data_IF_655015234696
#
_entry.id   IF_655015234696
#
_cell.length_a   1.000
_cell.length_b   1.000
_cell.length_c   1.000
_cell.angle_alpha   90.00
_cell.angle_beta   90.00
_cell.angle_gamma   90.00
#
_symmetry.space_group_name_H-M   'P 1'
#
loop_
_entity.id
_entity.type
_entity.pdbx_description
1 polymer ?
#
# COMPACT_ATOMS: atom_id res chain seq x y z
N UNK A 1 48.09 16.36 67.36
CA UNK A 1 48.55 15.65 66.02
C UNK A 1 47.83 14.72 65.35
N UNK A 2 47.26 13.74 66.33
CA UNK A 2 46.36 12.94 65.23
C UNK A 2 45.27 13.05 64.80
N UNK A 3 44.94 13.68 64.87
CA UNK A 3 43.60 14.62 64.03
C UNK A 3 44.00 15.36 62.86
N UNK A 4 44.99 15.73 62.45
CA UNK A 4 45.96 16.02 61.03
C UNK A 4 46.17 14.89 60.11
N UNK A 5 46.49 13.63 60.95
CA UNK A 5 47.18 12.61 60.01
C UNK A 5 45.90 11.86 59.81
N UNK A 6 45.08 11.80 60.55
CA UNK A 6 43.49 11.23 60.03
C UNK A 6 43.01 12.28 59.07
N UNK A 7 42.85 13.36 58.99
CA UNK A 7 42.87 14.55 57.93
C UNK A 7 43.07 14.13 56.63
N UNK A 8 44.55 13.65 56.81
CA UNK A 8 45.66 13.67 55.79
C UNK A 8 45.45 12.30 55.08
N UNK A 9 45.00 10.91 55.89
CA UNK A 9 44.43 10.12 54.97
C UNK A 9 43.18 10.24 54.49
N UNK A 10 42.94 10.53 54.80
CA UNK A 10 41.36 10.87 54.37
C UNK A 10 41.04 11.23 52.80
N UNK A 11 42.05 12.53 52.79
CA UNK A 11 42.08 13.51 52.15
C UNK A 11 42.65 12.72 50.76
N UNK A 12 43.86 11.50 50.26
CA UNK A 12 44.48 11.12 50.16
C UNK A 12 43.83 9.90 49.50
N UNK A 13 42.89 9.38 50.27
CA UNK A 13 42.12 8.36 50.16
C UNK A 13 41.05 8.95 48.67
N UNK A 14 40.55 10.02 49.33
CA UNK A 14 39.53 10.66 48.54
C UNK A 14 40.23 11.37 46.79
N UNK A 15 41.53 11.73 46.98
CA UNK A 15 42.29 11.88 45.51
C UNK A 15 42.63 10.61 44.72
N UNK A 16 42.81 9.65 45.54
CA UNK A 16 43.18 8.08 44.73
C UNK A 16 41.66 7.88 44.31
N UNK A 17 40.61 7.95 45.04
CA UNK A 17 39.19 7.94 44.36
C UNK A 17 39.00 8.52 43.40
N UNK A 18 39.15 9.43 43.46
CA UNK A 18 39.22 10.73 42.06
C UNK A 18 39.68 10.16 41.19
N UNK A 19 41.21 10.09 41.41
CA UNK A 19 42.03 9.50 39.93
C UNK A 19 41.59 8.07 39.35
N UNK A 20 41.25 7.14 39.77
CA UNK A 20 40.55 6.15 39.40
C UNK A 20 39.42 6.28 38.57
N UNK A 21 38.23 7.13 38.77
CA UNK A 21 37.19 7.53 38.50
C UNK A 21 37.43 8.28 37.35
N UNK A 22 38.33 9.42 37.57
CA UNK A 22 38.84 10.65 36.47
C UNK A 22 39.17 9.01 35.00
N UNK A 23 40.29 7.93 35.68
CA UNK A 23 40.78 7.14 34.35
C UNK A 23 39.65 6.62 33.26
N UNK A 24 38.48 5.69 34.30
CA UNK A 24 37.05 5.29 33.85
C UNK A 24 35.99 6.19 33.00
N UNK A 25 36.08 7.34 33.07
CA UNK A 25 35.02 7.70 32.52
C UNK A 25 35.61 8.19 31.04
N UNK A 26 36.74 8.58 30.16
CA UNK A 26 37.17 8.46 28.85
C UNK A 26 36.06 6.68 28.23
N UNK A 27 36.83 6.11 29.05
CA UNK A 27 36.44 4.71 28.40
C UNK A 27 35.09 4.59 28.01
N UNK A 28 34.43 4.92 29.06
CA UNK A 28 33.05 4.86 29.61
C UNK A 28 32.41 5.26 28.81
N UNK A 29 32.86 6.98 28.41
CA UNK A 29 32.06 8.26 27.03
C UNK A 29 32.43 7.32 25.99
N UNK A 30 33.55 7.02 25.74
CA UNK A 30 33.70 5.95 24.61
C UNK A 30 32.95 4.86 23.93
N UNK A 31 32.38 4.19 25.32
CA UNK A 31 31.73 3.08 24.81
C UNK A 31 30.15 3.66 24.53
N UNK A 32 29.61 4.32 25.28
CA UNK A 32 28.44 5.22 25.30
C UNK A 32 28.06 6.15 24.08
N UNK A 33 29.72 6.66 23.53
CA UNK A 33 30.01 7.23 21.83
C UNK A 33 29.82 6.07 20.50
N UNK A 34 30.27 4.89 20.87
CA UNK A 34 30.12 3.87 19.94
C UNK A 34 29.11 3.26 19.51
N UNK A 35 28.34 3.35 21.14
CA UNK A 35 26.75 2.37 21.31
C UNK A 35 25.65 3.54 20.26
N UNK A 36 26.17 5.03 20.80
CA UNK A 36 25.69 5.98 19.73
C UNK A 36 25.55 5.94 18.47
N UNK A 37 27.01 5.73 17.92
CA UNK A 37 26.87 5.60 16.24
C UNK A 37 26.29 4.61 15.99
N UNK A 38 27.30 3.59 16.44
CA UNK A 38 26.30 1.77 15.97
C UNK A 38 24.52 2.13 15.76
N UNK A 39 23.99 2.60 16.76
CA UNK A 39 22.68 3.29 16.57
C UNK A 39 22.33 3.67 15.42
N UNK A 40 23.24 4.91 15.17
CA UNK A 40 22.89 6.23 14.06
C UNK A 40 23.29 5.41 12.80
N UNK A 41 24.06 4.50 12.56
CA UNK A 41 24.38 3.68 11.09
C UNK A 41 23.02 2.41 10.96
N UNK A 42 22.59 1.57 11.74
CA UNK A 42 21.50 0.63 11.54
C UNK A 42 20.20 1.62 11.32
N UNK A 43 19.95 2.95 12.04
CA UNK A 43 18.84 3.95 11.68
C UNK A 43 19.35 4.45 10.06
N UNK A 44 20.78 4.65 9.58
CA UNK A 44 20.49 5.10 8.28
C UNK A 44 20.80 3.83 7.32
N UNK A 45 20.58 2.83 7.50
CA UNK A 45 20.68 1.39 6.73
C UNK A 45 18.95 1.24 6.64
N UNK A 46 18.30 2.11 7.42
CA UNK A 46 16.89 1.39 7.30
C UNK A 46 16.27 2.41 6.30
N UNK A 47 16.83 4.13 6.39
CA UNK A 47 16.18 5.31 5.75
C UNK A 47 16.69 4.24 4.16
N UNK A 48 18.13 4.24 4.11
CA UNK A 48 18.37 3.39 2.61
C UNK A 48 17.70 2.39 2.23
N UNK A 49 17.26 1.73 2.79
CA UNK A 49 16.30 0.65 2.46
C UNK A 49 14.86 0.72 2.52
N UNK A 50 14.35 1.67 2.98
CA UNK A 50 12.88 2.68 2.38
C UNK A 50 13.02 3.36 1.24
N UNK A 51 14.12 4.01 1.48
CA UNK A 51 13.94 4.65 -0.36
C UNK A 51 14.22 3.52 -1.51
N UNK A 52 15.10 2.78 -1.05
CA UNK A 52 15.34 1.71 -1.89
C UNK A 52 13.86 1.37 -2.39
N UNK A 53 13.21 0.94 -1.54
CA UNK A 53 11.71 0.19 -1.95
C UNK A 53 10.93 1.11 -2.81
N UNK A 54 10.94 2.49 -2.33
CA UNK A 54 10.51 3.36 -3.39
C UNK A 54 11.17 3.59 -4.53
N UNK A 55 12.09 3.62 -4.67
CA UNK A 55 12.98 3.86 -5.82
C UNK A 55 13.56 2.51 -6.33
N UNK A 56 12.28 1.64 -6.85
CA UNK A 56 13.05 -0.01 -6.94
C UNK A 56 13.43 0.03 -8.37
N UNK A 57 13.29 0.65 -9.45
CA UNK A 57 14.11 1.32 -10.76
C UNK A 57 15.46 1.53 -11.01
N UNK A 58 15.85 2.45 -9.80
CA UNK A 58 17.16 2.72 -9.41
C UNK A 58 17.78 1.65 -8.33
N UNK A 59 17.30 1.05 -7.50
CA UNK A 59 17.93 0.30 -6.70
C UNK A 59 17.84 -1.57 -6.67
N UNK A 60 17.85 -1.67 -8.26
CA UNK A 60 17.78 -3.21 -8.33
C UNK A 60 16.51 -3.91 -7.71
N UNK A 61 15.91 -3.71 -7.09
CA UNK A 61 15.26 -4.09 -6.84
C UNK A 61 13.62 -4.12 -7.52
N UNK A 62 12.97 -5.25 -7.03
CA UNK A 62 12.09 -5.62 -7.94
C UNK A 62 10.69 -5.54 -6.89
N UNK A 63 9.62 -5.34 -7.65
CA UNK A 63 7.85 -4.92 -7.17
C UNK A 63 6.77 -6.33 -7.63
N UNK A 64 6.83 -6.76 -7.05
CA UNK A 64 7.09 -7.31 -6.23
C UNK A 64 8.36 -7.57 -5.69
N UNK A 65 8.76 -7.72 -4.04
CA UNK A 65 10.04 -7.48 -3.63
C UNK A 65 10.33 -9.61 -4.01
N UNK A 66 11.62 -9.70 -4.07
CA UNK A 66 12.02 -10.69 -4.37
C UNK A 66 12.40 -11.69 -3.27
N UNK A 67 12.48 -13.05 -2.97
CA UNK A 67 12.82 -13.62 -1.44
C UNK A 67 13.93 -13.31 -1.21
N UNK A 68 15.07 -12.84 -2.60
CA UNK A 68 16.53 -12.58 -1.72
C UNK A 68 16.72 -11.18 -2.26
N UNK A 69 17.15 -10.25 -1.95
CA UNK A 69 16.65 -8.84 -2.61
C UNK A 69 18.65 -8.14 -2.53
N UNK A 70 19.82 -8.56 -3.16
CA UNK A 70 20.74 -7.91 -3.04
C UNK A 70 20.95 -6.55 -3.73
N UNK A 71 21.65 -5.89 -3.01
CA UNK A 71 22.17 -6.12 -1.86
C UNK A 71 21.94 -5.90 -0.57
N UNK A 72 20.51 -5.77 -0.61
CA UNK A 72 19.11 -5.40 0.91
C UNK A 72 19.16 -6.70 1.26
N UNK A 73 20.45 -8.19 1.19
CA UNK A 73 20.29 -9.25 1.43
C UNK A 73 20.69 -9.73 2.75
N UNK A 74 21.52 -8.98 3.46
CA UNK A 74 21.88 -8.80 5.07
C UNK A 74 23.33 -9.54 4.61
N UNK A 75 23.98 -9.39 3.16
CA UNK A 75 25.52 -10.15 3.00
C UNK A 75 26.29 -8.60 2.43
N UNK A 76 25.76 -7.70 2.25
CA UNK A 76 26.43 -6.23 1.64
C UNK A 76 26.55 -5.03 2.77
N UNK A 77 27.79 -5.28 3.15
CA UNK A 77 28.20 -3.45 3.92
C UNK A 77 28.26 -2.38 3.49
N UNK A 78 27.43 -1.57 4.17
CA UNK A 78 27.82 -0.44 3.30
C UNK A 78 28.22 0.84 4.28
N UNK A 79 29.96 1.46 3.78
CA UNK A 79 30.32 2.35 4.71
C UNK A 79 29.05 3.81 4.83
N UNK A 80 28.99 4.14 5.38
CA UNK A 80 28.34 5.54 6.32
C UNK A 80 28.91 7.08 5.99
N UNK A 81 29.97 7.07 6.43
CA UNK A 81 31.21 7.96 6.94
C UNK A 81 32.63 7.77 6.43
N UNK A 82 33.11 9.07 5.76
CA UNK A 82 35.13 8.71 5.79
C UNK A 82 35.03 10.54 6.43
N UNK A 83 35.92 9.59 8.01
CA UNK A 83 36.69 10.83 8.62
C UNK A 83 38.11 10.89 8.12
N UNK A 84 38.38 12.12 7.71
CA UNK A 84 40.09 12.04 7.13
C UNK A 84 40.29 11.04 5.88
N UNK A 85 39.52 10.69 5.44
CA UNK A 85 39.70 9.91 4.83
C UNK A 85 40.09 8.20 4.80
N UNK A 86 39.39 7.94 6.21
CA UNK A 86 39.42 6.63 7.00
C UNK A 86 37.60 6.45 6.96
N UNK A 87 37.26 5.51 6.30
CA UNK A 87 36.19 5.28 6.12
C UNK A 87 35.42 4.38 8.05
N UNK A 88 34.68 5.50 8.52
CA UNK A 88 33.79 5.06 9.99
C UNK A 88 32.46 4.97 10.10
N UNK A 89 32.21 3.72 10.60
CA UNK A 89 30.88 3.12 10.46
C UNK A 89 30.36 2.44 9.65
N UNK A 90 29.84 1.03 9.63
CA UNK A 90 28.98 0.68 8.46
C UNK A 90 27.97 0.18 9.11
N UNK A 91 26.69 -0.75 8.03
CA UNK A 91 25.56 -0.86 8.33
C UNK A 91 25.71 -2.33 7.21
N UNK A 92 24.71 -3.08 7.81
CA UNK A 92 24.64 -4.21 6.37
C UNK A 92 22.77 -4.17 6.95
N UNK A 93 22.02 -4.09 5.38
CA UNK A 93 20.48 -4.35 5.66
C UNK A 93 20.43 -5.61 4.62
N UNK A 94 18.75 -6.27 5.86
CA UNK A 94 17.92 -7.49 5.23
C UNK A 94 16.73 -6.48 5.03
N UNK A 95 16.06 -6.83 3.62
CA UNK A 95 14.64 -6.68 3.23
C UNK A 95 14.63 -7.74 2.95
N UNK A 96 12.91 -8.25 4.00
CA UNK A 96 12.35 -9.51 3.33
C UNK A 96 11.13 -9.33 3.45
N UNK A 97 10.53 -9.63 2.77
CA UNK A 97 9.00 -9.65 2.56
C UNK A 97 8.25 -11.14 3.34
N UNK A 98 8.46 -10.13 4.48
CA UNK A 98 7.56 -11.44 5.42
C UNK A 98 7.11 -10.42 6.49
N UNK A 99 5.86 -11.32 7.36
CA UNK A 99 5.55 -10.21 8.84
C UNK A 99 5.11 -12.11 9.40
N UNK A 100 5.49 -12.22 10.08
CA UNK A 100 4.54 -12.65 11.33
C UNK A 100 2.79 -12.61 10.84
N UNK A 101 2.07 -13.75 10.96
CA UNK A 101 0.75 -13.17 11.27
C UNK A 101 0.53 -13.51 12.61
N UNK A 102 -0.20 -12.60 13.34
CA UNK A 102 -1.01 -12.65 14.42
C UNK A 102 -1.44 -13.18 15.04
N UNK A 103 -2.33 -13.79 13.83
CA UNK A 103 -3.41 -14.59 14.24
C UNK A 103 -2.89 -16.78 14.53
N UNK A 104 -2.16 -16.78 13.17
CA UNK A 104 -1.14 -17.77 13.68
C UNK A 104 0.01 -18.52 13.50
N UNK A 105 0.82 -17.48 13.95
CA UNK A 105 2.39 -16.72 14.65
C UNK A 105 3.05 -17.73 13.47
N UNK A 106 2.52 -17.49 12.07
CA UNK A 106 2.95 -18.60 11.02
C UNK A 106 4.04 -17.21 10.22
N UNK A 107 5.07 -17.36 9.61
CA UNK A 107 5.59 -16.67 8.32
C UNK A 107 4.93 -16.57 7.21
N UNK A 108 3.89 -15.19 7.23
CA UNK A 108 3.36 -14.85 5.81
C UNK A 108 3.79 -14.18 5.16
N UNK A 109 3.81 -14.31 3.95
CA UNK A 109 4.39 -13.42 2.73
C UNK A 109 3.71 -13.05 2.56
N UNK A 110 3.25 -11.13 3.14
CA UNK A 110 2.36 -10.56 2.25
C UNK A 110 2.90 -9.29 1.33
N UNK A 111 2.64 -8.97 0.29
CA UNK A 111 3.18 -8.24 -0.74
C UNK A 111 3.33 -6.52 -0.34
N UNK A 112 2.31 -5.84 0.82
CA UNK A 112 2.07 -4.91 1.29
C UNK A 112 3.26 -4.30 2.55
N UNK A 113 3.28 -5.77 3.13
CA UNK A 113 4.65 -5.87 4.51
C UNK A 113 5.77 -6.45 4.03
N UNK A 114 6.71 -5.49 4.62
CA UNK A 114 7.78 -6.19 4.99
C UNK A 114 8.91 -5.78 6.01
N UNK A 115 9.55 -7.00 6.73
CA UNK A 115 10.34 -6.33 7.98
C UNK A 115 11.63 -5.86 7.46
N UNK A 116 12.01 -4.73 7.44
CA UNK A 116 13.83 -4.14 7.33
C UNK A 116 14.81 -4.33 8.74
N UNK A 117 15.46 -5.31 8.80
CA UNK A 117 16.22 -5.26 9.51
C UNK A 117 17.78 -4.44 9.49
N UNK A 118 18.41 -3.77 9.91
CA UNK A 118 19.51 -3.22 9.58
C UNK A 118 20.35 -3.09 10.82
N UNK A 119 21.65 -3.70 10.89
CA UNK A 119 22.84 -3.77 11.38
C UNK A 119 23.85 -2.99 11.38
N UNK A 120 24.04 -1.79 12.51
CA UNK A 120 25.14 -1.09 12.79
C UNK A 120 26.57 -1.18 13.34
N UNK A 121 27.37 -1.08 12.65
CA UNK A 121 28.81 -1.24 13.05
C UNK A 121 29.73 -0.26 13.31
N UNK A 122 30.07 -0.36 14.78
CA UNK A 122 31.11 1.42 15.30
C UNK A 122 32.53 0.23 15.68
N UNK A 123 33.89 0.69 15.05
CA UNK A 123 33.81 1.63 13.66
C UNK A 123 33.92 0.63 12.97
N UNK A 124 33.79 -0.63 12.92
CA UNK A 124 33.39 -1.33 11.81
C UNK A 124 33.18 -3.07 11.85
N UNK A 125 32.56 -3.58 10.97
CA UNK A 125 32.13 -4.95 10.62
C UNK A 125 33.31 -5.76 11.64
N UNK A 126 34.79 -5.25 10.99
CA UNK A 126 35.78 -6.26 11.45
C UNK A 126 36.17 -6.78 12.68
N UNK A 127 36.28 -5.06 13.30
CA UNK A 127 36.34 -5.03 14.67
C UNK A 127 35.51 -3.69 15.80
N UNK A 128 34.38 -4.62 15.45
CA UNK A 128 33.18 -3.74 16.53
C UNK A 128 33.37 -3.69 17.56
N UNK A 129 33.27 -2.47 17.97
CA UNK A 129 33.56 -1.94 19.56
C UNK A 129 31.86 -1.51 19.98
N UNK A 130 30.50 -1.15 18.87
CA UNK A 130 29.44 -1.33 19.29
C UNK A 130 28.45 -2.06 18.02
N UNK A 131 27.95 -2.96 18.38
CA UNK A 131 26.71 -3.22 17.40
C UNK A 131 25.52 -2.92 18.02
N UNK A 132 25.01 -2.54 16.99
CA UNK A 132 23.01 -2.10 17.19
C UNK A 132 22.35 -2.59 15.87
N UNK A 133 20.82 -3.06 16.28
CA UNK A 133 20.28 -3.99 15.19
C UNK A 133 19.39 -3.00 15.56
N UNK A 134 18.19 -2.57 14.46
CA UNK A 134 17.25 -1.83 14.45
C UNK A 134 16.08 -2.87 13.38
N UNK A 135 15.24 -3.34 14.10
CA UNK A 135 14.28 -3.83 13.08
C UNK A 135 13.14 -3.21 13.14
N UNK A 136 12.38 -2.52 11.34
CA UNK A 136 11.09 -1.97 11.53
C UNK A 136 10.15 -2.66 10.95
N UNK A 137 8.91 -2.87 10.71
CA UNK A 137 7.83 -3.24 9.98
C UNK A 137 7.93 -2.06 9.12
N UNK A 138 7.82 -2.05 7.66
CA UNK A 138 7.37 -1.29 6.45
C UNK A 138 6.01 -1.70 5.99
N UNK A 139 4.95 -1.00 5.59
CA UNK A 139 4.28 -1.49 5.16
C UNK A 139 3.84 -0.23 3.73
N UNK A 140 3.35 -0.70 2.69
CA UNK A 140 2.44 0.25 1.92
C UNK A 140 0.80 -0.58 1.88
N UNK A 141 -0.03 0.42 1.44
CA UNK A 141 -1.20 0.31 1.04
C UNK A 141 -1.42 -0.97 -0.27
N UNK A 142 -2.59 -1.92 0.01
CA UNK A 142 -2.74 -3.28 -0.99
C UNK A 142 -2.57 -2.69 -2.66
N UNK A 143 -3.20 -1.48 -2.96
CA UNK A 143 -3.59 -0.82 -4.49
C UNK A 143 -1.95 -0.21 -4.72
N UNK A 144 -1.58 -0.02 -4.33
CA UNK A 144 -0.48 1.13 -4.00
C UNK A 144 0.92 -0.51 -4.81
N UNK A 145 0.69 -1.66 -4.73
CA UNK A 145 1.49 -2.48 -5.04
C UNK A 145 0.85 -3.33 -6.07
N UNK A 146 1.89 -4.27 -7.23
CA UNK A 146 1.72 -5.04 -8.13
C UNK A 146 0.45 -6.30 -7.98
N UNK A 147 0.41 -6.65 -6.48
CA UNK A 147 -0.13 -7.63 -6.04
C UNK A 147 -1.76 -7.14 -6.04
N UNK A 148 -2.25 -5.62 -5.51
CA UNK A 148 -3.28 -5.51 -5.03
C UNK A 148 -3.84 -4.59 -6.86
N UNK A 149 -2.93 -4.50 -7.75
CA UNK A 149 -3.40 -3.73 -8.98
C UNK A 149 -4.51 -4.98 -9.46
N UNK A 150 -5.86 -4.82 -9.77
CA UNK A 150 -6.42 -5.58 -10.42
C UNK A 150 -6.08 -6.32 -11.93
N UNK A 151 -5.96 -7.13 -12.55
CA UNK A 151 -6.17 -7.48 -13.53
C UNK A 151 -7.18 -7.41 -14.75
N UNK A 152 -8.16 -6.48 -14.02
CA UNK A 152 -8.90 -6.15 -15.05
C UNK A 152 -9.73 -4.34 -14.70
N UNK A 153 -10.01 -4.17 -15.96
CA UNK A 153 -10.33 -2.39 -15.60
C UNK A 153 -12.25 -2.57 -14.94
N UNK A 154 -12.44 -3.62 -14.76
CA UNK A 154 -13.86 -4.38 -14.04
C UNK A 154 -13.92 -5.51 -13.75
N UNK A 155 -13.58 -6.02 -12.55
CA UNK A 155 -13.74 -6.67 -11.70
C UNK A 155 -15.06 -6.89 -10.66
N UNK A 156 -15.94 -7.80 -10.64
CA UNK A 156 -16.97 -8.15 -9.94
C UNK A 156 -16.64 -9.68 -9.08
N UNK A 157 -17.36 -9.42 -8.25
CA UNK A 157 -17.75 -10.50 -7.42
C UNK A 157 -16.80 -11.32 -6.31
N UNK A 158 -15.62 -10.96 -6.03
CA UNK A 158 -14.61 -11.33 -4.89
C UNK A 158 -15.13 -11.79 -3.95
N UNK A 159 -16.33 -11.27 -3.41
CA UNK A 159 -16.84 -11.59 -1.95
C UNK A 159 -18.30 -11.88 -1.96
N UNK A 160 -19.02 -12.64 -3.44
CA UNK A 160 -20.45 -13.03 -3.07
C UNK A 160 -20.58 -13.87 -2.35
N UNK A 161 -21.92 -14.24 -1.35
CA UNK A 161 -22.43 -15.03 -0.30
C UNK A 161 -21.93 -16.54 -0.80
N UNK A 162 -22.31 -17.63 -0.11
CA UNK A 162 -22.16 -18.85 -0.40
C UNK A 162 -22.88 -19.37 -1.30
N UNK A 163 -22.22 -20.06 -2.16
CA UNK A 163 -23.74 -20.47 -3.46
C UNK A 163 -24.06 -19.57 -4.34
N UNK A 164 -23.67 -18.88 -4.30
CA UNK A 164 -24.13 -17.44 -5.48
C UNK A 164 -22.95 -17.39 -6.15
N UNK A 165 -23.61 -16.49 -7.23
CA UNK A 165 -22.28 -16.22 -8.43
C UNK A 165 -22.50 -14.79 -8.31
N UNK A 166 -21.68 -14.00 -9.09
CA UNK A 166 -21.99 -12.25 -9.51
C UNK A 166 -22.73 -12.27 -10.57
N UNK A 167 -23.87 -11.77 -10.58
CA UNK A 167 -24.60 -11.14 -12.11
C UNK A 167 -24.56 -9.88 -12.35
N UNK A 168 -24.14 -9.75 -13.61
CA UNK A 168 -23.47 -8.51 -14.21
C UNK A 168 -24.14 -8.05 -15.58
N UNK A 169 -24.40 -7.22 -15.70
CA UNK A 169 -24.81 -6.54 -16.95
C UNK A 169 -24.05 -5.57 -17.60
N UNK A 170 -23.73 -5.49 -18.82
CA UNK A 170 -23.28 -4.00 -19.70
C UNK A 170 -23.96 -4.25 -21.06
N UNK A 171 -24.96 -3.26 -21.10
CA UNK A 171 -25.47 -2.25 -21.98
C UNK A 171 -25.34 -1.36 -22.37
N UNK A 172 -26.35 -1.22 -23.82
CA UNK A 172 -26.61 0.13 -24.61
C UNK A 172 -24.83 -0.02 -25.48
N UNK A 173 -24.39 1.63 -25.55
CA UNK A 173 -22.82 1.55 -26.21
C UNK A 173 -22.11 1.81 -25.17
N UNK A 174 -21.89 1.22 -23.68
CA UNK A 174 -21.37 1.29 -22.60
C UNK A 174 -19.67 0.53 -23.58
N UNK A 175 -18.28 1.35 -22.93
CA UNK A 175 -17.15 0.79 -23.57
C UNK A 175 -16.68 0.08 -22.04
N UNK A 176 -15.89 -1.14 -22.00
CA UNK A 176 -15.03 -1.56 -21.26
C UNK A 176 -13.49 -1.87 -21.57
N UNK A 177 -12.66 -1.05 -22.20
CA UNK A 177 -11.49 -0.90 -22.25
C UNK A 177 -9.85 -1.55 -21.27
N UNK A 178 -9.70 -2.75 -21.61
CA UNK A 178 -8.91 -3.32 -21.25
C UNK A 178 -6.78 -3.00 -22.40
N UNK A 179 -7.18 -2.82 -23.31
CA UNK A 179 -6.55 -2.52 -24.64
C UNK A 179 -5.53 -0.91 -24.78
N UNK A 180 -4.48 -1.20 -24.44
CA UNK A 180 -3.29 0.04 -24.96
C UNK A 180 -2.97 0.03 -26.22
N UNK A 181 -3.85 -0.80 -27.15
CA UNK A 181 -3.74 -0.43 -28.42
C UNK A 181 -4.60 -0.13 -29.13
N UNK A 182 -5.86 0.04 -28.39
CA UNK A 182 -7.68 0.22 -29.26
C UNK A 182 -8.08 0.70 -28.10
N UNK A 183 -9.39 1.02 -28.69
CA UNK A 183 -10.29 1.92 -28.05
C UNK A 183 -9.81 3.47 -27.44
N UNK A 184 -11.22 4.61 -26.67
CA UNK A 184 -10.82 5.40 -26.82
C UNK A 184 -11.32 6.08 -25.35
N UNK A 185 -10.98 6.20 -23.84
CA UNK A 185 -9.45 5.87 -24.37
C UNK A 185 -8.71 4.58 -24.08
N UNK A 186 -7.63 4.94 -24.55
CA UNK A 186 -7.14 3.64 -24.37
C UNK A 186 -5.87 3.11 -23.00
N UNK A 187 -5.74 2.26 -22.66
CA UNK A 187 -5.45 1.58 -21.89
C UNK A 187 -3.94 1.57 -21.50
N UNK A 188 -3.69 1.88 -19.87
CA UNK A 188 -2.58 2.53 -19.52
C UNK A 188 -1.68 1.28 -18.50
N UNK A 189 -0.58 0.74 -18.78
CA UNK A 189 0.00 -0.10 -18.26
C UNK A 189 1.32 -0.01 -17.53
N UNK A 190 1.41 -0.72 -16.26
CA UNK A 190 2.73 -0.72 -15.18
C UNK A 190 3.67 -1.59 -15.91
N UNK A 191 4.41 -1.01 -15.89
CA UNK A 191 6.11 -1.88 -16.18
C UNK A 191 6.00 -3.44 -15.83
N UNK A 192 5.62 -4.12 -16.86
CA UNK A 192 5.61 -5.26 -16.30
C UNK A 192 4.02 -6.22 -16.02
N UNK A 193 3.11 -5.21 -16.02
CA UNK A 193 1.75 -5.72 -15.67
C UNK A 193 0.91 -5.61 -16.94
N UNK A 194 0.60 -6.64 -17.57
CA UNK A 194 -0.59 -6.19 -18.55
C UNK A 194 -1.72 -6.66 -18.09
N UNK A 195 -3.16 -5.83 -17.78
CA UNK A 195 -4.53 -6.89 -17.38
C UNK A 195 -4.48 -8.38 -18.24
N UNK A 196 -5.21 -9.08 -17.27
CA UNK A 196 -5.42 -10.31 -18.24
C UNK A 196 -6.79 -10.43 -18.76
N UNK A 197 -7.55 -9.12 -18.61
CA UNK A 197 -9.11 -9.14 -19.09
C UNK A 197 -9.28 -7.29 -18.88
N UNK A 198 -10.22 -7.02 -19.78
CA UNK A 198 -10.94 -5.97 -19.92
C UNK A 198 -11.93 -6.11 -18.28
N UNK A 199 -12.69 -7.20 -18.73
CA UNK A 199 -13.87 -7.65 -17.60
C UNK A 199 -13.69 -8.99 -17.03
N UNK A 200 -13.66 -8.82 -16.05
CA UNK A 200 -13.23 -9.83 -15.06
C UNK A 200 -14.87 -10.78 -14.10
N UNK A 201 -15.34 -11.67 -13.65
CA UNK A 201 -16.47 -12.20 -13.05
C UNK A 201 -16.51 -13.28 -12.32
N UNK A 202 -17.27 -13.52 -10.79
CA UNK A 202 -16.84 -14.83 -10.65
C UNK A 202 -18.45 -15.77 -11.11
N UNK A 203 -19.16 -14.95 -11.61
CA UNK A 203 -20.13 -15.60 -12.48
C UNK A 203 -20.63 -14.76 -14.07
N UNK A 204 -21.45 -14.33 -14.58
CA UNK A 204 -22.03 -14.68 -15.75
C UNK A 204 -22.25 -12.71 -16.05
N UNK A 205 -21.96 -12.49 -17.73
CA UNK A 205 -21.63 -11.19 -18.15
C UNK A 205 -23.18 -11.29 -18.86
N UNK A 206 -24.28 -10.55 -18.68
CA UNK A 206 -25.44 -10.51 -19.74
C UNK A 206 -24.74 -8.78 -20.57
N UNK A 207 -25.19 -9.54 -21.60
CA UNK A 207 -25.23 -8.00 -22.63
C UNK A 207 -26.09 -7.67 -23.32
N UNK A 208 -26.67 -6.08 -23.22
CA UNK A 208 -27.55 -6.08 -24.27
C UNK A 208 -27.20 -4.62 -24.98
N UNK A 209 -27.73 -4.24 -26.13
CA UNK A 209 -27.61 -3.14 -27.48
C UNK A 209 -26.23 -3.68 -27.62
N UNK A 210 -25.10 -2.56 -27.66
CA UNK A 210 -24.11 -3.13 -28.96
C UNK A 210 -22.69 -1.96 -27.69
N UNK A 211 -22.23 -2.94 -26.50
CA UNK A 211 -20.99 -2.67 -25.88
C UNK A 211 -20.23 -2.98 -26.22
N UNK A 212 -18.85 -2.02 -25.99
CA UNK A 212 -17.29 -2.22 -26.67
C UNK A 212 -16.64 -3.25 -25.37
N UNK A 213 -16.73 -4.55 -25.32
CA UNK A 213 -15.52 -4.68 -24.52
C UNK A 213 -14.13 -5.31 -24.92
N UNK A 214 -12.86 -4.49 -24.78
CA UNK A 214 -11.75 -4.56 -25.89
C UNK A 214 -10.73 -5.27 -25.16
N UNK A 215 -10.41 -6.66 -25.62
CA UNK A 215 -9.29 -7.40 -24.75
C UNK A 215 -8.31 -6.52 -24.62
N UNK A 216 -7.42 -6.73 -23.89
CA UNK A 216 -6.10 -6.61 -23.54
C UNK A 216 -4.70 -7.04 -24.85
N UNK A 217 -3.58 -6.83 -25.20
CA UNK A 217 -3.00 -7.68 -25.79
C UNK A 217 -2.68 -8.96 -25.20
N UNK A 218 -3.00 -10.44 -25.96
CA UNK A 218 -2.80 -11.47 -25.12
C UNK A 218 -3.47 -12.07 -23.83
N UNK A 219 -4.70 -11.04 -23.79
CA UNK A 219 -5.83 -11.25 -22.72
C UNK A 219 -7.10 -11.65 -23.48
N UNK A 220 -8.32 -11.49 -22.49
CA UNK A 220 -9.56 -11.69 -23.13
C UNK A 220 -10.41 -10.47 -22.89
N UNK A 221 -11.49 -10.59 -23.67
CA UNK A 221 -12.82 -9.55 -23.12
C UNK A 221 -13.17 -9.55 -22.40
N UNK A 222 -13.71 -10.54 -21.66
CA UNK A 222 -14.57 -10.57 -20.41
C UNK A 222 -14.05 -12.12 -20.32
N UNK A 223 -13.42 -12.21 -18.86
CA UNK A 223 -13.36 -13.64 -18.07
C UNK A 223 -14.66 -13.86 -17.12
N UNK A 224 -15.56 -15.08 -17.35
CA UNK A 224 -16.47 -15.26 -16.35
C UNK A 224 -16.09 -16.65 -15.69
N UNK A 225 -17.26 -16.79 -14.71
CA UNK A 225 -16.69 -18.10 -13.85
C UNK A 225 -15.86 -18.21 -13.38
N UNK A 226 -15.16 -16.80 -12.94
CA UNK A 226 -13.74 -16.90 -12.23
C UNK A 226 -13.60 -17.49 -10.68
N UNK A 227 -12.73 -18.37 -10.18
CA UNK A 227 -13.00 -18.81 -8.44
C UNK A 227 -12.36 -17.50 -7.89
N UNK A 228 -13.13 -17.40 -6.45
CA UNK A 228 -13.12 -16.44 -6.04
C UNK A 228 -11.46 -16.53 -5.32
N UNK A 229 -10.96 -17.26 -5.69
CA UNK A 229 -9.65 -17.00 -5.25
C UNK A 229 -8.24 -16.53 -5.89
N UNK A 230 -8.66 -16.29 -7.58
CA UNK A 230 -8.30 -14.61 -8.09
C UNK A 230 -8.58 -13.95 -7.98
N UNK A 231 -9.50 -13.54 -6.88
CA UNK A 231 -9.88 -12.05 -6.61
C UNK A 231 -8.78 -11.45 -5.23
N UNK A 232 -8.34 -12.76 -4.28
CA UNK A 232 -7.70 -12.45 -3.26
C UNK A 232 -6.64 -11.80 -3.00
N UNK A 233 -5.77 -11.14 -4.26
CA UNK A 233 -4.57 -10.82 -4.36
C UNK A 233 -5.48 -9.04 -4.62
N UNK A 234 -6.69 -8.81 -4.77
CA UNK A 234 -6.72 -7.17 -4.55
C UNK A 234 -8.23 -7.20 -3.94
N UNK A 235 -8.35 -8.27 -3.23
CA UNK A 235 -9.79 -7.82 -1.94
C UNK A 235 -8.85 -7.53 -0.78
N UNK A 236 -9.89 -6.62 -0.57
CA UNK A 236 -8.98 -6.10 0.75
C UNK A 236 -9.70 -6.75 2.56
N UNK A 237 -8.67 -7.04 2.85
CA UNK A 237 -8.83 -7.70 4.23
C UNK A 237 -9.32 -6.35 5.19
N UNK A 238 -10.08 -6.85 6.64
CA UNK A 238 -10.34 -6.03 7.61
C UNK A 238 -9.66 -5.13 8.42
N UNK A 239 -8.25 -5.78 8.04
CA UNK A 239 -7.28 -4.81 8.47
C UNK A 239 -6.58 -4.01 7.14
N UNK A 240 -6.66 -3.87 5.89
CA UNK A 240 -6.75 -2.58 5.19
C UNK A 240 -8.01 -2.27 4.93
N UNK A 241 -8.61 -2.78 5.13
CA UNK A 241 -10.24 -1.46 5.43
C UNK A 241 -10.10 -0.38 6.39
N UNK A 242 -9.62 -1.07 7.76
CA UNK A 242 -8.87 -0.22 8.78
C UNK A 242 -8.35 0.75 8.83
N UNK A 243 -7.03 -0.02 7.59
CA UNK A 243 -6.42 1.29 7.59
C UNK A 243 -6.56 2.24 6.94
N UNK A 244 -7.19 2.16 6.02
CA UNK A 244 -7.66 3.04 4.74
C UNK A 244 -8.57 4.19 5.11
N UNK A 245 -9.60 3.12 6.32
CA UNK A 245 -10.41 3.71 7.13
C UNK A 245 -9.87 5.12 8.08
N UNK A 246 -8.65 4.87 9.09
CA UNK A 246 -8.06 5.66 10.16
C UNK A 246 -7.15 6.51 9.08
N UNK A 247 -6.47 6.37 7.74
CA UNK A 247 -5.96 7.44 6.83
C UNK A 247 -6.57 8.33 6.04
N UNK A 248 -8.54 8.21 5.79
CA UNK A 248 -9.09 8.89 5.69
C UNK A 248 -9.53 10.11 5.95
N UNK A 249 -10.00 9.55 7.75
CA UNK A 249 -10.13 9.51 9.16
C UNK A 249 -9.44 11.36 9.01
N UNK A 250 -7.93 10.92 8.82
CA UNK A 250 -6.67 12.07 8.99
C UNK A 250 -6.69 12.72 8.13
N UNK A 251 -7.08 12.82 6.97
CA UNK A 251 -7.37 13.70 6.01
C UNK A 251 -8.18 13.85 5.87
N UNK A 252 -9.25 14.09 6.84
CA UNK A 252 -10.76 14.34 6.58
C UNK A 252 -11.63 14.14 5.57
N UNK A 253 -11.68 13.25 5.35
CA UNK A 253 -12.07 12.59 4.06
C UNK A 253 -12.72 11.22 4.35
N UNK A 254 -13.18 11.02 5.57
CA UNK A 254 -14.15 10.02 5.91
C UNK A 254 -15.58 10.44 5.82
N UNK A 255 -16.47 9.95 5.49
CA UNK A 255 -18.00 9.83 5.51
C UNK A 255 -18.83 9.02 5.97
N UNK A 256 -19.72 9.22 6.70
CA UNK A 256 -20.77 7.94 6.73
C UNK A 256 -22.09 8.06 6.63
N UNK A 257 -22.38 7.11 6.24
CA UNK A 257 -23.81 6.86 5.68
C UNK A 257 -23.86 6.89 4.15
N UNK A 258 -25.30 7.30 3.41
CA UNK A 258 -25.08 7.56 1.95
C UNK A 258 -24.80 9.11 1.71
N UNK A 259 -23.93 9.29 0.82
CA UNK A 259 -23.64 10.62 0.46
C UNK A 259 -24.07 10.78 -1.43
N UNK A 260 -24.42 12.22 -1.58
CA UNK A 260 -24.78 12.52 -2.84
C UNK A 260 -23.63 13.94 -3.50
N UNK A 261 -23.23 13.41 -4.50
CA UNK A 261 -21.92 14.38 -5.10
C UNK A 261 -22.75 14.60 -6.37
N UNK A 262 -23.38 16.54 -6.73
CA UNK A 262 -23.56 16.64 -7.88
C UNK A 262 -22.13 17.54 -8.44
N UNK A 263 -20.88 17.42 -7.52
CA UNK A 263 -19.55 18.20 -8.04
C UNK A 263 -18.46 17.28 -7.39
N UNK A 264 -17.21 17.17 -7.91
CA UNK A 264 -16.27 16.12 -7.32
C UNK A 264 -16.19 16.81 -6.31
N UNK A 265 -16.10 15.64 -5.34
CA UNK A 265 -14.99 15.93 -4.14
C UNK A 265 -13.90 16.12 -4.20
N UNK A 266 -12.77 16.56 -2.69
CA UNK A 266 -11.62 16.71 -3.34
C UNK A 266 -11.19 15.32 -3.06
N UNK A 267 -9.90 16.11 -4.23
CA UNK A 267 -9.02 14.48 -4.64
C UNK A 267 -8.36 13.37 -3.30
N UNK A 268 -7.75 12.47 -3.83
CA UNK A 268 -7.06 11.55 -2.45
C UNK A 268 -8.19 10.39 -2.10
N UNK A 269 -7.65 9.96 -0.70
CA UNK A 269 -8.11 8.94 -0.83
C UNK A 269 -10.10 9.32 0.05
N UNK A 270 -11.10 9.09 -0.47
CA UNK A 270 -11.96 9.02 -0.22
C UNK A 270 -12.61 7.59 0.71
N UNK A 271 -13.09 7.41 1.64
CA UNK A 271 -13.83 6.40 2.25
C UNK A 271 -15.14 6.91 2.94
N UNK A 272 -15.90 5.77 2.94
CA UNK A 272 -17.49 6.04 3.05
C UNK A 272 -18.07 4.61 3.70
N UNK A 273 -18.54 4.80 4.72
CA UNK A 273 -18.44 3.63 6.47
C UNK A 273 -20.03 4.04 5.98
N UNK A 274 -20.18 2.45 6.50
CA UNK A 274 -21.68 2.56 6.93
C UNK A 274 -22.34 3.84 8.14
N UNK A 275 -23.83 4.22 8.50
CA UNK A 275 -23.76 5.20 9.25
C UNK A 275 -23.77 4.24 10.80
N UNK A 276 -23.18 3.28 10.96
CA UNK A 276 -22.75 2.57 12.36
C UNK A 276 -22.32 1.47 12.25
N UNK A 277 -21.13 0.77 13.07
CA UNK A 277 -20.34 -0.46 13.00
C UNK A 277 -21.02 -1.66 12.52
N UNK A 278 -22.55 -1.32 12.81
CA UNK A 278 -23.30 -3.08 12.73
C UNK A 278 -24.44 -2.53 11.72
N UNK A 279 -24.49 -1.68 10.78
CA UNK A 279 -25.85 -1.56 9.78
C UNK A 279 -25.23 -2.44 8.99
N UNK A 280 -26.12 -2.59 7.88
CA UNK A 280 -25.53 -3.66 6.58
C UNK A 280 -25.15 -2.73 5.34
N UNK A 281 -24.58 -3.27 4.69
CA UNK A 281 -23.98 -3.15 3.02
C UNK A 281 -24.79 -2.02 3.12
N UNK A 282 -26.10 -2.50 2.79
CA UNK A 282 -27.72 -1.73 2.02
C UNK A 282 -27.62 -0.43 2.45
N UNK A 283 -26.99 -0.18 3.53
CA UNK A 283 -27.88 1.01 4.34
C UNK A 283 -26.91 2.06 3.58
N UNK A 284 -25.73 2.10 2.82
CA UNK A 284 -25.24 3.14 2.57
C UNK A 284 -25.14 3.03 0.70
N UNK A 285 -25.32 3.79 0.04
CA UNK A 285 -25.37 4.04 -1.34
C UNK A 285 -24.44 5.74 -1.82
N UNK A 286 -23.78 5.52 -2.31
CA UNK A 286 -22.82 6.86 -3.22
C UNK A 286 -23.61 7.22 -4.27
N UNK A 287 -24.27 8.35 -4.11
CA UNK A 287 -25.22 8.83 -5.65
C UNK A 287 -23.99 9.67 -6.27
N UNK A 288 -23.37 9.63 -7.06
CA UNK A 288 -22.64 10.52 -8.18
C UNK A 288 -23.21 11.03 -9.41
N UNK A 289 -23.64 12.32 -9.43
CA UNK A 289 -23.83 12.99 -10.36
C UNK A 289 -23.82 13.89 -10.81
N UNK A 290 -23.79 14.27 -12.10
CA UNK A 290 -24.08 15.65 -12.30
C UNK A 290 -22.99 15.89 -13.75
N UNK A 291 -21.93 16.87 -13.52
CA UNK A 291 -20.69 17.35 -14.29
C UNK A 291 -19.59 17.80 -13.83
N UNK A 292 -18.66 16.77 -13.70
CA UNK A 292 -16.97 16.95 -13.09
C UNK A 292 -16.29 17.12 -13.91
N UNK A 293 -16.79 18.38 -14.82
CA UNK A 293 -15.53 18.50 -16.15
C UNK A 293 -14.35 19.10 -15.64
N UNK A 294 -13.46 19.00 -14.11
CA UNK A 294 -12.47 19.20 -13.60
C UNK A 294 -12.14 17.82 -12.94
N UNK A 295 -12.35 16.82 -13.53
CA UNK A 295 -12.18 15.12 -12.75
C UNK A 295 -12.58 15.09 -11.32
N UNK A 296 -12.40 14.21 -10.81
CA UNK A 296 -11.72 13.70 -9.69
C UNK A 296 -10.85 12.35 -9.68
N UNK A 297 -9.54 12.62 -8.77
CA UNK A 297 -8.26 11.94 -8.86
C UNK A 297 -8.42 11.06 -7.24
N UNK A 298 -8.37 9.78 -7.27
CA UNK A 298 -8.54 8.83 -5.84
C UNK A 298 -8.55 7.78 -5.84
N UNK A 299 -8.80 7.38 -4.47
CA UNK A 299 -8.71 5.82 -4.02
C UNK A 299 -10.32 6.32 -3.56
N UNK A 300 -11.65 5.86 -3.81
CA UNK A 300 -13.18 6.04 -3.39
C UNK A 300 -13.34 4.26 -2.62
N UNK A 301 -13.27 3.75 -1.25
CA UNK A 301 -13.71 2.68 -0.56
C UNK A 301 -14.66 3.27 -0.24
N UNK A 302 -16.05 1.89 -0.34
CA UNK A 302 -17.21 2.48 -0.61
C UNK A 302 -17.97 0.84 0.36
N UNK A 303 -17.74 1.32 2.19
CA UNK A 303 -18.73 0.24 2.18
C UNK A 303 -20.09 -0.04 2.58
N UNK A 304 -20.47 -0.01 0.65
CA UNK A 304 -22.01 -0.22 0.51
C UNK A 304 -21.92 -0.58 -0.96
N UNK A 305 -23.28 0.68 -1.84
CA UNK A 305 -23.12 0.18 -2.91
C UNK A 305 -23.08 1.78 -3.61
N UNK A 306 -22.29 1.71 -5.01
CA UNK A 306 -23.09 3.19 -5.49
C UNK A 306 -23.01 3.12 -6.74
N UNK A 307 -24.02 4.34 -7.12
CA UNK A 307 -24.57 4.96 -8.47
C UNK A 307 -23.85 6.30 -8.76
N UNK A 308 -23.65 5.82 -10.18
CA UNK A 308 -22.86 7.03 -11.18
C UNK A 308 -23.12 7.02 -12.02
N UNK A 309 -23.88 8.51 -12.57
CA UNK A 309 -24.56 8.51 -13.96
C UNK A 309 -23.86 10.24 -14.19
N UNK A 310 -24.36 10.68 -15.61
CA UNK A 310 -23.81 11.85 -15.76
C UNK A 310 -22.57 12.07 -16.61
N UNK A 311 -21.92 13.42 -16.59
CA UNK A 311 -20.96 13.55 -17.37
C UNK A 311 -19.72 13.48 -15.93
N UNK A 312 -19.04 12.68 -15.65
CA UNK A 312 -18.42 12.01 -14.48
C UNK A 312 -17.22 11.36 -15.17
N UNK A 313 -16.06 12.21 -15.00
CA UNK A 313 -14.77 11.91 -15.17
C UNK A 313 -13.92 11.56 -14.16
N UNK A 314 -13.39 10.18 -13.85
CA UNK A 314 -12.75 10.06 -12.49
C UNK A 314 -11.31 9.09 -13.23
N UNK A 315 -10.35 9.31 -12.46
CA UNK A 315 -8.69 9.04 -12.79
C UNK A 315 -8.13 8.28 -10.97
N UNK A 316 -8.25 7.02 -10.84
CA UNK A 316 -7.45 6.12 -10.02
C UNK A 316 -8.81 4.37 -9.73
N UNK A 317 -8.74 4.29 -8.62
CA UNK A 317 -9.33 3.23 -8.44
C UNK A 317 -10.93 3.80 -7.68
N UNK A 318 -11.92 2.80 -7.81
CA UNK A 318 -13.15 2.67 -7.32
C UNK A 318 -13.28 1.54 -6.47
N UNK A 319 -13.55 1.35 -5.07
CA UNK A 319 -13.55 -0.05 -4.89
C UNK A 319 -14.94 -0.23 -3.54
N UNK A 320 -15.71 -0.90 -3.92
CA UNK A 320 -17.08 -0.96 -4.01
C UNK A 320 -17.40 -2.28 -2.93
N UNK A 321 -18.10 -2.40 -1.88
CA UNK A 321 -18.40 -3.89 -1.29
C UNK A 321 -19.42 -4.99 -1.42
N UNK A 322 -20.06 -3.83 -2.09
CA UNK A 322 -21.55 -4.66 -2.63
C UNK A 322 -21.22 -3.87 -4.16
N UNK A 323 -22.72 -3.50 -4.64
CA UNK A 323 -23.05 -2.99 -6.36
C UNK A 323 -23.07 -2.36 -6.67
N UNK A 324 -22.75 -1.98 -7.47
CA UNK A 324 -22.23 -1.14 -8.42
C UNK A 324 -23.06 -0.69 -9.52
N UNK A 325 -23.60 0.42 -10.21
CA UNK A 325 -24.89 1.08 -10.85
C UNK A 325 -24.18 2.03 -11.52
N UNK A 326 -23.79 1.64 -13.43
CA UNK A 326 -23.03 3.07 -13.77
C UNK A 326 -24.28 3.15 -15.06
N UNK A 327 -24.76 4.52 -15.33
CA UNK A 327 -25.73 4.95 -16.13
C UNK A 327 -24.51 6.34 -16.97
N UNK A 328 -24.17 5.46 -17.91
CA UNK A 328 -23.94 6.30 -18.76
C UNK A 328 -24.43 7.65 -19.88
N UNK A 329 -25.56 8.40 -19.10
CA UNK A 329 -26.37 9.15 -19.86
C UNK A 329 -24.98 10.59 -19.50
N UNK A 330 -24.52 10.53 -21.11
CA UNK A 330 -23.62 11.68 -20.98
C UNK A 330 -22.11 11.26 -21.36
N UNK A 331 -20.91 11.34 -20.85
CA UNK A 331 -19.61 11.36 -21.45
C UNK A 331 -18.96 11.07 -20.13
N UNK A 332 -19.69 10.18 -19.21
CA UNK A 332 -19.15 9.43 -18.47
C UNK A 332 -17.57 8.67 -19.09
N UNK A 333 -16.57 8.51 -18.09
CA UNK A 333 -14.86 7.79 -18.62
C UNK A 333 -14.33 8.04 -17.22
N UNK A 334 -14.06 6.66 -16.87
CA UNK A 334 -13.17 6.07 -16.16
C UNK A 334 -12.00 5.54 -16.02
N UNK A 335 -10.80 6.34 -16.02
CA UNK A 335 -9.53 6.02 -16.17
C UNK A 335 -9.16 4.93 -14.53
N UNK A 336 -8.39 3.80 -14.88
CA UNK A 336 -8.60 3.50 -13.68
C UNK A 336 -9.04 1.50 -13.81
N UNK A 337 -9.31 1.57 -12.46
CA UNK A 337 -10.61 0.20 -12.12
C UNK A 337 -11.75 0.59 -11.47
N UNK A 338 -12.81 -0.26 -11.68
CA UNK A 338 -13.37 -0.55 -11.04
C UNK A 338 -13.58 -1.48 -9.86
N UNK A 339 -14.13 -2.08 -8.68
CA UNK A 339 -13.65 -3.16 -8.25
C UNK A 339 -14.54 -3.46 -7.07
N UNK A 340 -16.06 -4.49 -7.57
CA UNK A 340 -17.39 -4.68 -6.55
C UNK A 340 -17.15 -6.11 -6.36
N UNK A 341 -17.60 -5.67 -4.94
CA UNK A 341 -17.35 -7.18 -4.38
C UNK A 341 -19.30 -8.18 -4.05
N UNK A 342 -20.22 -7.56 -4.23
CA UNK A 342 -21.37 -8.08 -4.63
C UNK A 342 -21.74 -9.05 -2.88
N UNK A 343 -20.82 -7.88 -2.21
CA UNK A 343 -20.58 -9.11 -0.70
C UNK A 343 -22.30 -9.57 -0.27
N UNK A 344 -23.27 -8.80 -0.25
CA UNK A 344 -24.67 -9.33 0.28
C UNK A 344 -25.62 -10.03 -0.63
N UNK A 345 -25.45 -9.52 -1.52
CA UNK A 345 -26.39 -10.44 -2.89
C UNK A 345 -25.98 -10.78 -4.07
N UNK A 346 -26.68 -11.15 -5.03
CA UNK A 346 -26.38 -11.57 -6.72
C UNK A 346 -27.07 -10.19 -7.33
N UNK A 347 -27.20 -9.40 -6.52
CA UNK A 347 -27.91 -7.92 -7.63
C UNK A 347 -26.85 -7.99 -8.44
N UNK A 348 -27.49 -7.46 -9.60
CA UNK A 348 -26.76 -6.95 -10.99
C UNK A 348 -25.63 -6.19 -10.75
N UNK A 349 -24.32 -6.06 -10.81
CA UNK A 349 -23.68 -4.82 -10.80
C UNK A 349 -23.78 -5.04 -11.98
N UNK A 350 -24.17 -3.24 -12.74
CA UNK A 350 -24.33 -3.27 -13.85
C UNK A 350 -23.56 -2.45 -14.76
N UNK A 351 -23.01 -2.09 -15.86
CA UNK A 351 -23.05 -1.00 -16.43
C UNK A 351 -23.88 -0.71 -17.86
N UNK A 352 -24.52 0.73 -17.45
CA UNK A 352 -25.55 0.81 -18.46
C UNK A 352 -26.45 -0.27 -18.96
N UNK A 353 -27.52 -0.64 -18.09
CA UNK A 353 -28.56 -1.83 -18.20
C UNK A 353 -29.62 -1.16 -19.37
N UNK A 354 -29.70 0.56 -19.88
CA UNK A 354 -30.43 0.80 -20.58
C UNK A 354 -29.70 0.50 -21.81
N UNK A 355 -30.57 0.83 -22.93
CA UNK A 355 -29.90 0.57 -24.42
C UNK A 355 -29.61 1.60 -24.93
N UNK A 356 -29.09 3.11 -24.03
CA UNK A 356 -29.13 4.24 -25.00
C UNK A 356 -27.74 4.94 -24.25
N UNK A 357 -27.65 4.22 -22.86
CA UNK A 357 -26.08 4.92 -21.93
C UNK A 357 -24.78 4.39 -22.90
N UNK A 358 -23.56 5.03 -22.55
CA UNK A 358 -22.34 5.09 -23.30
C UNK A 358 -21.40 5.32 -22.18
N UNK A 359 -21.12 4.67 -21.14
CA UNK A 359 -20.32 4.92 -20.06
C UNK A 359 -19.26 4.66 -20.53
N UNK A 360 -17.87 4.72 -20.07
CA UNK A 360 -16.70 4.10 -20.58
C UNK A 360 -16.07 4.13 -19.17
N UNK A 361 -15.06 3.09 -19.48
CA UNK A 361 -14.55 2.49 -18.77
C UNK A 361 -12.44 1.82 -19.22
N UNK A 362 -11.82 2.21 -19.26
CA UNK A 362 -10.43 2.24 -19.52
C UNK A 362 -9.60 1.81 -18.08
N UNK A 363 -8.82 0.98 -18.45
CA UNK A 363 -7.88 0.24 -17.77
C UNK A 363 -7.05 1.31 -17.38
N UNK A 364 -6.46 1.53 -16.37
CA UNK A 364 -5.03 2.45 -15.69
C UNK A 364 -4.25 2.42 -14.82
N UNK A 365 -3.24 1.11 -14.90
CA UNK A 365 -2.44 0.81 -13.78
C UNK A 365 -1.77 1.92 -12.88
N UNK A 366 -0.73 2.65 -13.68
CA UNK A 366 -0.75 3.98 -12.53
C UNK A 366 -1.34 4.68 -11.96
N UNK A 367 -2.92 5.15 -12.17
CA UNK A 367 -4.15 5.64 -11.83
C UNK A 367 -4.60 5.11 -10.62
N UNK A 368 -4.20 3.45 -11.13
CA UNK A 368 -5.13 2.60 -10.07
C UNK A 368 -3.96 2.69 -8.70
N UNK A 369 -2.75 2.73 -8.80
CA UNK A 369 -1.81 2.60 -7.84
C UNK A 369 -0.85 4.11 -7.07
N UNK A 370 -1.57 4.71 -7.72
CA UNK A 370 -1.24 6.47 -7.01
C UNK A 370 -2.89 7.69 -6.71
N UNK A 371 -3.65 6.62 -7.13
CA UNK A 371 -4.99 7.51 -6.80
C UNK A 371 -5.00 8.59 -8.41
N UNK A 372 -4.60 8.27 -9.03
CA UNK A 372 -4.11 9.83 -10.25
C UNK A 372 -2.99 10.77 -10.07
N UNK A 373 -2.44 10.12 -9.23
CA UNK A 373 -0.72 10.81 -8.22
C UNK A 373 -1.66 12.00 -7.37
N UNK A 374 -2.34 11.39 -6.15
CA UNK A 374 -3.25 12.17 -5.61
C UNK A 374 -2.76 11.71 -4.00
N UNK A 375 -2.79 10.23 -3.99
CA UNK A 375 -2.74 8.83 -2.87
C UNK A 375 -0.72 8.71 -3.06
N UNK A 376 -0.16 8.82 -1.66
CA UNK A 376 0.82 8.33 -1.45
C UNK A 376 1.31 6.76 -1.11
N UNK A 377 1.24 6.07 -2.11
CA UNK A 377 1.04 4.89 -2.24
C UNK A 377 2.71 4.08 -2.02
N UNK A 378 3.27 5.11 -1.26
CA UNK A 378 4.96 4.54 -0.62
C UNK A 378 5.06 3.58 0.36
N UNK A 379 6.00 2.64 0.36
CA UNK A 379 6.35 2.07 2.14
C UNK A 379 6.45 3.13 2.67
N UNK A 380 5.96 2.56 3.32
CA UNK A 380 5.86 3.86 5.10
C UNK A 380 6.11 3.09 6.37
N UNK A 381 6.85 3.35 7.54
CA UNK A 381 7.49 2.90 8.74
C UNK A 381 5.92 2.33 9.19
N UNK A 382 5.68 1.11 9.92
CA UNK A 382 4.73 1.31 10.53
C UNK A 382 4.86 0.72 12.01
N UNK A 383 5.72 -0.03 12.65
CA UNK A 383 6.88 -0.42 13.91
C UNK A 383 7.85 -0.32 13.96
N UNK A 384 8.68 -0.11 15.23
CA UNK A 384 10.14 0.11 15.29
C UNK A 384 10.50 -0.90 17.07
N UNK A 385 11.74 -1.64 16.29
CA UNK A 385 12.53 -2.44 17.66
C UNK A 385 13.80 -2.11 17.23
N UNK A 386 14.74 -1.51 18.56
CA UNK A 386 15.43 -1.95 18.90
C UNK A 386 15.93 -3.52 19.35
N UNK A 387 16.92 -4.36 18.55
CA UNK A 387 16.91 -5.72 19.32
C UNK A 387 18.38 -5.74 19.74
N UNK A 388 18.91 -6.83 20.49
CA UNK A 388 20.30 -7.16 21.27
C UNK A 388 21.03 -7.61 19.80
N UNK A 389 22.33 -6.56 19.48
CA UNK A 389 23.23 -6.84 18.44
C UNK A 389 23.84 -8.26 18.97
N UNK A 390 24.50 -8.88 18.28
CA UNK A 390 25.12 -10.09 17.92
C UNK A 390 25.70 -10.23 17.04
#
# INVERSE_FOLDING_TARGET
MPAALIGLVVLTSLMVAFTLLAQSEPDIANNHMMSARARAFAEAGIERALWAMNNVAVSALSDPLAASNPPYDGNTYFWVEQVGGVNVGEYKVTIAQCCIDPVTGLLVVDPSKATITSVGYAPDHNNPRAIKKVSITSTRFKFGGPSGTPPCAMCVGGEVPPGMTAQTQIGGGAMVNGSNVSGSPAATYCAGQVPTAAFMTTGTVATNGNPSIIAPPGGQAAITGVDKEYFKPFTLTDADIAALKVYAQKNGHYYQGSQTFTSPPPNGLLFFDTPSDNSSLNSTVIDMHGNWSQGWSGWMIIRGSADMQGDISLSGLVYILNDVNIHGNGNLNVKGAIIAQDRLDSQSSTIDSDDIGNGKLSYDCPAIRDGGGTINANWSISSYKELSGT
#
